data_IF_139636015341
#
_entry.id   IF_139636015341
#
_cell.length_a   1.000
_cell.length_b   1.000
_cell.length_c   1.000
_cell.angle_alpha   90.00
_cell.angle_beta   90.00
_cell.angle_gamma   90.00
#
_symmetry.space_group_name_H-M   'P 1'
#
loop_
_entity.id
_entity.type
_entity.pdbx_description
1 polymer ?
#
# COMPACT_ATOMS: atom_id res chain seq x y z
N UNK A 1 18.03 0.15 21.28
CA UNK A 1 16.74 -1.10 20.92
C UNK A 1 16.55 -0.63 19.78
N UNK A 2 16.48 -1.24 18.38
CA UNK A 2 15.45 -0.94 17.53
C UNK A 2 14.26 -1.52 17.20
N UNK A 3 13.15 -0.64 17.35
CA UNK A 3 11.67 -1.21 17.37
C UNK A 3 11.41 -2.16 16.11
N UNK A 4 10.44 -3.27 16.75
CA UNK A 4 10.15 -4.32 15.83
C UNK A 4 9.62 -3.28 14.76
N UNK A 5 10.22 -3.65 13.58
CA UNK A 5 9.34 -3.21 12.16
C UNK A 5 8.03 -3.96 12.03
N UNK A 6 7.10 -2.99 11.69
CA UNK A 6 5.75 -3.49 11.38
C UNK A 6 5.30 -3.82 10.21
N UNK A 7 4.16 -4.83 10.36
CA UNK A 7 4.46 -5.84 9.07
C UNK A 7 2.93 -4.46 8.58
N UNK A 8 3.23 -4.55 7.45
CA UNK A 8 2.23 -3.50 6.39
C UNK A 8 2.10 -4.59 5.28
N UNK A 9 0.44 -5.13 5.98
CA UNK A 9 -0.30 -5.98 4.90
C UNK A 9 -0.97 -5.23 3.65
N UNK A 10 -0.28 -5.68 1.99
CA UNK A 10 -0.60 -4.92 0.95
C UNK A 10 -1.28 -6.18 0.72
N UNK A 11 -2.26 -5.82 -0.71
CA UNK A 11 -3.15 -7.25 -1.22
C UNK A 11 -2.48 -6.77 -2.69
N UNK A 12 -2.36 -7.53 -3.99
CA UNK A 12 -1.99 -7.27 -4.87
C UNK A 12 -3.01 -6.66 -5.99
N UNK A 13 -3.05 -5.74 -7.06
CA UNK A 13 -4.17 -5.36 -7.38
C UNK A 13 -4.15 -5.36 -9.03
N UNK A 14 -4.94 -6.09 -9.69
CA UNK A 14 -5.36 -6.42 -10.89
C UNK A 14 -5.73 -5.21 -11.69
N UNK A 15 -6.58 -4.20 -11.12
CA UNK A 15 -6.86 -2.87 -12.39
C UNK A 15 -6.06 -1.77 -12.07
N UNK A 16 -5.28 -1.49 -12.90
CA UNK A 16 -3.86 -0.34 -12.95
C UNK A 16 -4.99 0.87 -14.10
N UNK A 17 -4.11 1.75 -13.44
CA UNK A 17 -4.86 3.36 -14.36
C UNK A 17 -5.29 4.41 -13.48
N UNK A 18 -6.14 4.94 -14.58
CA UNK A 18 -7.02 6.82 -13.23
C UNK A 18 -8.18 5.43 -12.85
N UNK A 19 -8.84 5.07 -13.56
CA UNK A 19 -10.28 4.30 -13.24
C UNK A 19 -10.09 3.82 -11.49
N UNK A 20 -9.49 2.55 -12.06
CA UNK A 20 -8.96 1.48 -11.32
C UNK A 20 -8.66 2.26 -9.89
N UNK A 21 -7.38 3.12 -10.01
CA UNK A 21 -6.92 3.81 -8.74
C UNK A 21 -8.17 4.86 -8.23
N UNK A 22 -9.33 5.25 -8.97
CA UNK A 22 -10.26 5.56 -8.07
C UNK A 22 -11.11 4.99 -7.17
N UNK A 23 -11.47 4.08 -7.68
CA UNK A 23 -12.60 3.05 -7.07
C UNK A 23 -11.85 2.56 -6.02
N UNK A 24 -10.70 2.16 -5.87
CA UNK A 24 -9.98 1.44 -4.67
C UNK A 24 -10.38 3.12 -4.01
N UNK A 25 -9.54 3.92 -4.52
CA UNK A 25 -9.66 4.88 -3.21
C UNK A 25 -11.15 4.94 -2.46
N UNK A 26 -12.33 5.06 -3.30
CA UNK A 26 -13.73 5.14 -2.76
C UNK A 26 -13.67 3.93 -2.05
N UNK A 27 -13.57 2.57 -2.09
CA UNK A 27 -13.56 1.62 -1.01
C UNK A 27 -12.52 1.50 -0.29
N UNK A 28 -11.77 2.57 -0.07
CA UNK A 28 -11.06 2.62 1.50
C UNK A 28 -9.64 2.12 1.32
N UNK A 29 -9.45 1.79 -0.12
CA UNK A 29 -7.67 1.68 -0.25
C UNK A 29 -7.10 2.44 -0.77
N UNK A 30 -5.76 2.60 -0.52
CA UNK A 30 -4.61 3.12 -1.54
C UNK A 30 -4.05 2.38 -2.34
N UNK A 31 -4.19 3.09 -3.06
CA UNK A 31 -3.25 2.40 -4.41
C UNK A 31 -1.84 2.90 -4.67
N UNK A 32 -0.88 1.71 -4.90
CA UNK A 32 0.62 2.07 -4.68
C UNK A 32 1.31 0.81 -5.53
N UNK A 33 2.74 0.95 -5.88
CA UNK A 33 3.60 0.49 -6.44
C UNK A 33 4.58 -0.24 -5.33
N UNK A 34 4.68 -1.56 -5.21
CA UNK A 34 5.79 -1.95 -4.20
C UNK A 34 7.10 -2.39 -5.80
N UNK A 35 8.39 -1.96 -5.26
CA UNK A 35 9.62 -1.54 -6.06
C UNK A 35 10.90 -1.59 -5.67
N UNK A 36 12.29 -2.03 -6.04
CA UNK A 36 13.31 -2.05 -5.28
C UNK A 36 13.84 -4.14 -5.76
N UNK A 37 14.96 -3.44 -5.74
CA UNK A 37 15.98 -4.57 -6.13
C UNK A 37 15.88 -5.10 -7.68
N UNK A 38 16.49 -5.90 -8.56
CA UNK A 38 16.17 -5.74 -9.83
C UNK A 38 15.03 -6.29 -9.78
N UNK A 39 13.76 -6.74 -9.38
CA UNK A 39 12.73 -7.22 -9.82
C UNK A 39 11.81 -6.50 -10.51
N UNK A 40 10.57 -6.49 -11.07
CA UNK A 40 9.55 -6.13 -11.44
C UNK A 40 8.97 -5.44 -10.44
N UNK A 41 8.38 -4.04 -11.09
CA UNK A 41 7.23 -3.61 -9.88
C UNK A 41 5.94 -4.02 -9.91
N UNK A 42 5.76 -4.06 -8.91
CA UNK A 42 4.00 -4.90 -8.45
C UNK A 42 3.29 -3.50 -8.11
N UNK A 43 2.19 -3.52 -8.28
CA UNK A 43 0.92 -3.29 -8.04
C UNK A 43 0.28 -3.61 -7.01
N UNK A 44 -0.35 -2.84 -5.83
CA UNK A 44 -0.67 -3.22 -4.80
C UNK A 44 -1.73 -2.17 -4.27
N UNK A 45 -2.45 -2.53 -3.40
CA UNK A 45 -3.47 -1.89 -2.69
C UNK A 45 -3.35 -2.40 -0.78
N UNK A 46 -3.44 -1.04 -0.39
CA UNK A 46 -3.10 -0.87 1.24
C UNK A 46 -4.58 -0.33 2.20
N UNK A 47 -4.81 -1.11 2.74
CA UNK A 47 -6.20 -0.32 3.54
C UNK A 47 -5.68 1.01 4.33
N UNK A 48 -6.59 2.20 4.09
CA UNK A 48 -6.36 3.36 4.47
C UNK A 48 -6.33 3.73 5.94
N UNK A 49 -6.89 2.96 6.46
CA UNK A 49 -7.10 3.12 8.30
C UNK A 49 -5.38 2.83 8.60
N UNK A 50 -5.36 1.44 7.97
CA UNK A 50 -3.79 0.78 8.69
C UNK A 50 -2.86 1.96 8.06
N UNK A 51 -2.75 2.33 6.68
CA UNK A 51 -1.72 3.24 6.73
C UNK A 51 -1.34 4.60 7.61
N UNK A 52 -2.55 5.13 7.56
CA UNK A 52 -2.35 6.46 8.09
C UNK A 52 -2.16 5.71 9.60
N UNK A 53 -2.32 5.11 10.20
CA UNK A 53 -2.14 4.85 11.33
C UNK A 53 -0.87 4.25 11.67
N UNK A 54 -0.09 3.60 10.89
CA UNK A 54 1.21 3.72 10.69
C UNK A 54 2.05 4.85 10.02
N UNK A 55 1.62 5.32 9.74
CA UNK A 55 2.65 6.50 9.72
C UNK A 55 2.48 7.79 10.36
N UNK A 56 1.45 7.74 11.33
CA UNK A 56 1.33 8.35 12.42
C UNK A 56 2.40 7.86 13.57
N UNK A 57 2.46 6.64 13.69
CA UNK A 57 3.30 6.12 14.63
C UNK A 57 4.45 6.10 14.73
N UNK A 58 4.85 7.09 13.73
CA UNK A 58 6.66 7.45 13.08
C UNK A 58 7.16 6.56 12.27
N UNK A 59 6.51 5.20 11.83
CA UNK A 59 7.34 4.37 10.83
C UNK A 59 8.53 3.36 11.94
#
# INVERSE_FOLDING_TARGET
>A
MAGKIPDLIATERAGTGKGAARQARREGMVPGVAYGGSADPVAINIPFNVLIKQLRAGG
#
